data_IF_870837190684
#
_entry.id   IF_870837190684
#
_cell.length_a   1.000
_cell.length_b   1.000
_cell.length_c   1.000
_cell.angle_alpha   90.00
_cell.angle_beta   90.00
_cell.angle_gamma   90.00
#
_symmetry.space_group_name_H-M   'P 1'
#
loop_
_entity.id
_entity.type
_entity.pdbx_description
1 polymer ?
#
# COMPACT_ATOMS: atom_id res chain seq x y z
N UNK A 1 -3.91 38.11 -7.43
CA UNK A 1 -3.64 36.90 -6.50
C UNK A 1 -3.85 36.93 -5.07
N UNK A 2 -3.41 37.90 -4.50
CA UNK A 2 -3.57 37.92 -2.88
C UNK A 2 -4.98 38.17 -2.50
N UNK A 3 -5.80 38.66 -2.88
CA UNK A 3 -7.35 38.94 -2.99
C UNK A 3 -8.15 37.41 -3.07
N UNK A 4 -7.97 37.14 -3.91
CA UNK A 4 -8.02 35.42 -4.34
C UNK A 4 -7.85 34.19 -2.94
N UNK A 5 -6.53 34.34 -2.91
CA UNK A 5 -5.73 33.98 -1.59
C UNK A 5 -6.63 34.24 -0.16
N UNK A 6 -7.04 35.27 0.02
CA UNK A 6 -7.79 35.89 0.81
C UNK A 6 -8.97 34.60 1.21
N UNK A 7 -9.75 34.72 0.31
CA UNK A 7 -11.08 33.73 0.04
C UNK A 7 -11.08 32.24 0.32
N UNK A 8 -9.69 31.81 -0.89
CA UNK A 8 -9.57 31.00 -0.82
C UNK A 8 -9.05 30.17 0.85
N UNK A 9 -9.43 28.79 0.90
CA UNK A 9 -9.38 27.88 2.17
C UNK A 9 -8.26 27.06 2.14
N UNK A 10 -7.49 26.70 0.63
CA UNK A 10 -6.80 25.47 0.71
C UNK A 10 -5.64 26.22 -0.77
N UNK A 11 -4.63 25.73 -0.45
CA UNK A 11 -2.96 26.21 -1.66
C UNK A 11 -2.93 24.67 -1.94
N UNK A 12 -2.84 24.45 -3.76
CA UNK A 12 -2.21 23.57 -3.58
C UNK A 12 -1.16 23.48 -4.63
N UNK A 13 -0.16 23.32 -3.98
CA UNK A 13 1.41 23.35 -4.26
C UNK A 13 1.99 22.35 -5.33
N UNK A 14 2.32 22.28 -6.63
CA UNK A 14 2.49 21.39 -7.39
C UNK A 14 3.98 21.67 -7.67
N UNK A 15 4.43 20.44 -7.56
CA UNK A 15 5.85 20.16 -7.13
C UNK A 15 6.43 19.75 -9.05
N UNK A 16 7.23 20.73 -9.68
CA UNK A 16 7.97 20.57 -11.40
C UNK A 16 9.24 20.43 -10.98
N UNK A 17 9.52 19.18 -11.67
CA UNK A 17 11.02 19.28 -12.29
C UNK A 17 11.77 19.80 -13.37
N UNK A 18 10.98 21.03 -13.79
CA UNK A 18 11.56 21.46 -15.15
C UNK A 18 12.23 22.67 -14.66
N UNK A 19 12.11 23.27 -13.79
CA UNK A 19 12.30 24.37 -12.73
C UNK A 19 12.25 24.75 -11.41
N UNK A 20 13.27 25.13 -10.73
CA UNK A 20 13.47 25.52 -9.19
C UNK A 20 12.91 26.05 -8.96
N UNK A 21 12.40 25.96 -7.95
CA UNK A 21 11.23 27.03 -7.04
C UNK A 21 11.94 28.43 -6.54
N UNK A 22 13.20 28.59 -6.55
CA UNK A 22 14.03 29.22 -6.49
C UNK A 22 14.49 30.04 -7.81
N UNK A 23 13.86 29.78 -9.15
CA UNK A 23 13.82 31.12 -10.06
C UNK A 23 12.79 31.37 -10.03
N UNK A 24 11.24 31.12 -9.01
CA UNK A 24 10.47 31.71 -9.34
C UNK A 24 10.10 31.88 -7.81
N UNK A 25 10.47 33.25 -7.54
CA UNK A 25 10.42 34.01 -6.08
C UNK A 25 9.11 34.71 -6.20
N UNK A 26 8.34 35.14 -6.99
CA UNK A 26 6.43 35.03 -6.88
C UNK A 26 5.61 33.85 -5.80
N UNK A 27 5.88 32.48 -6.69
CA UNK A 27 5.97 31.16 -6.00
C UNK A 27 6.12 30.85 -4.50
N UNK A 28 7.31 31.89 -4.14
CA UNK A 28 7.80 31.61 -2.74
C UNK A 28 6.71 32.35 -2.09
N UNK A 29 6.57 33.92 -2.31
CA UNK A 29 6.05 34.07 -1.47
C UNK A 29 4.53 34.12 -1.64
N UNK A 30 4.19 33.61 -2.42
CA UNK A 30 2.54 33.12 -2.90
C UNK A 30 2.19 32.10 -1.87
N UNK A 31 3.60 30.82 -1.39
CA UNK A 31 3.41 30.37 -0.58
C UNK A 31 3.72 30.27 0.79
N UNK A 32 4.23 31.27 1.31
CA UNK A 32 4.74 32.11 2.31
C UNK A 32 3.52 33.21 3.05
N UNK A 33 2.77 33.72 1.99
CA UNK A 33 1.17 34.21 2.04
C UNK A 33 0.12 33.10 3.04
N UNK A 34 0.49 32.15 1.96
CA UNK A 34 -0.35 31.12 2.08
C UNK A 34 -0.57 30.84 3.77
N UNK A 35 0.84 30.25 4.36
CA UNK A 35 1.17 29.88 6.15
C UNK A 35 0.89 31.07 6.32
N UNK A 36 1.15 32.43 6.31
CA UNK A 36 0.90 33.38 7.30
C UNK A 36 -0.96 33.60 7.48
N UNK A 37 -1.08 33.31 6.36
CA UNK A 37 -2.94 33.83 6.53
C UNK A 37 -3.66 32.13 7.15
N UNK A 38 -2.79 31.01 7.49
CA UNK A 38 -2.95 29.95 8.16
C UNK A 38 -3.47 28.98 7.13
N UNK A 39 -3.28 29.00 5.66
CA UNK A 39 -4.37 28.53 4.49
C UNK A 39 -3.82 26.80 4.64
N UNK A 40 -4.71 25.90 4.46
CA UNK A 40 -4.18 24.95 4.64
C UNK A 40 -3.61 24.16 2.74
N UNK A 41 -2.38 23.78 3.08
CA UNK A 41 -0.96 23.60 2.17
C UNK A 41 -0.90 22.46 1.77
N UNK A 42 -1.63 21.83 0.74
CA UNK A 42 -1.54 20.74 0.00
C UNK A 42 -0.95 20.74 -0.96
N UNK A 43 0.71 19.58 -0.96
CA UNK A 43 1.36 19.07 -1.93
C UNK A 43 0.79 18.37 -3.19
N UNK A 44 0.64 18.60 -4.80
CA UNK A 44 0.20 17.42 -5.28
C UNK A 44 1.49 16.12 -5.35
N UNK A 45 0.94 14.96 -4.63
CA UNK A 45 1.94 14.15 -4.93
C UNK A 45 1.94 13.76 -6.95
N UNK A 46 2.48 13.04 -7.31
CA UNK A 46 3.14 12.01 -8.44
C UNK A 46 2.14 10.96 -8.39
N UNK A 47 1.62 10.57 -9.55
CA UNK A 47 0.99 9.31 -9.44
C UNK A 47 2.06 8.12 -9.69
N UNK A 48 1.83 6.85 -8.81
CA UNK A 48 2.39 6.01 -8.50
C UNK A 48 2.90 5.58 -9.95
N UNK A 49 3.99 4.97 -9.88
CA UNK A 49 5.07 4.13 -11.32
C UNK A 49 3.94 3.15 -11.62
N UNK A 50 3.07 3.61 -12.94
CA UNK A 50 2.30 2.20 -13.44
C UNK A 50 3.13 0.81 -13.73
N UNK A 51 4.19 0.95 -13.95
CA UNK A 51 4.84 -0.40 -14.17
C UNK A 51 5.58 -0.93 -12.53
N UNK A 52 5.79 -0.53 -12.26
CA UNK A 52 5.62 -0.88 -10.74
C UNK A 52 4.63 -1.33 -9.97
N UNK A 53 3.86 -0.68 -9.89
CA UNK A 53 2.48 -0.83 -9.60
C UNK A 53 1.74 -2.00 -10.07
N UNK A 54 1.93 -2.49 -11.43
CA UNK A 54 1.55 -3.66 -12.06
C UNK A 54 2.26 -4.80 -11.55
N UNK A 55 3.34 -4.70 -11.76
CA UNK A 55 4.36 -5.95 -11.57
C UNK A 55 4.01 -6.05 -10.37
N UNK A 56 4.01 -5.25 -8.59
CA UNK A 56 3.55 -5.43 -7.58
C UNK A 56 2.05 -6.29 -7.58
N UNK A 57 0.64 -5.98 -8.23
CA UNK A 57 -0.22 -6.68 -8.63
C UNK A 57 0.12 -7.68 -9.13
N UNK A 58 1.01 -7.91 -10.06
CA UNK A 58 1.11 -9.29 -10.54
C UNK A 58 1.53 -10.24 -9.92
N UNK A 59 2.32 -9.94 -8.99
CA UNK A 59 3.11 -10.75 -8.01
C UNK A 59 2.32 -10.96 -7.14
N UNK A 60 1.51 -10.14 -6.40
CA UNK A 60 0.28 -10.33 -6.02
C UNK A 60 -0.70 -11.39 -5.95
N UNK A 61 -0.87 -11.29 -7.39
CA UNK A 61 -1.97 -12.19 -7.96
C UNK A 61 -1.11 -13.47 -8.50
N UNK A 62 -0.55 -13.47 -8.55
CA UNK A 62 0.09 -14.81 -8.90
C UNK A 62 0.69 -15.67 -7.53
N UNK A 63 0.96 -15.16 -6.88
CA UNK A 63 1.20 -15.59 -5.13
C UNK A 63 0.05 -15.94 -4.34
N UNK A 64 -1.56 -15.40 -4.92
CA UNK A 64 -2.88 -15.70 -4.39
C UNK A 64 -3.12 -16.86 -4.66
N UNK A 65 -3.11 -16.89 -6.47
CA UNK A 65 -3.63 -17.38 -7.40
C UNK A 65 -2.84 -18.99 -6.58
N UNK A 66 -1.22 -18.99 -6.80
CA UNK A 66 -0.70 -20.92 -6.44
C UNK A 66 -1.08 -20.82 -4.73
N UNK A 67 -1.35 -19.52 -4.28
CA UNK A 67 -2.02 -20.41 -2.56
C UNK A 67 -3.61 -21.24 -2.86
N UNK A 68 -3.97 -20.63 -3.02
CA UNK A 68 -5.72 -21.07 -3.66
C UNK A 68 -5.49 -22.43 -4.28
N UNK A 69 -4.84 -22.54 -5.15
CA UNK A 69 -4.78 -24.14 -6.43
C UNK A 69 -3.91 -24.78 -5.21
N UNK A 70 -2.92 -24.53 -4.41
CA UNK A 70 -2.48 -25.81 -3.42
C UNK A 70 -3.31 -25.95 -2.58
N UNK A 71 -4.16 -24.96 -2.08
CA UNK A 71 -5.31 -25.24 -0.89
C UNK A 71 -6.44 -26.59 -1.37
N UNK A 72 -6.69 -25.85 -2.86
CA UNK A 72 -7.68 -26.74 -3.59
C UNK A 72 -7.08 -27.89 -3.27
N UNK A 73 -6.00 -28.55 -3.83
CA UNK A 73 -5.39 -29.88 -4.67
C UNK A 73 -5.43 -30.19 -3.56
N UNK A 74 -5.10 -30.06 -2.06
CA UNK A 74 -4.46 -29.98 -0.54
C UNK A 74 -5.94 -30.82 -0.33
N UNK A 75 -7.07 -29.98 -0.73
CA UNK A 75 -8.74 -30.15 0.18
C UNK A 75 -9.23 -31.51 -0.70
N UNK A 76 -8.68 -32.07 -1.60
CA UNK A 76 -8.93 -33.27 -2.38
C UNK A 76 -8.70 -34.44 -2.07
N UNK A 77 -7.45 -34.86 -0.95
CA UNK A 77 -6.45 -35.90 -0.53
C UNK A 77 -7.72 -36.58 0.66
N UNK A 78 -7.74 -38.02 0.31
CA UNK A 78 -8.98 -38.54 1.07
C UNK A 78 -8.55 -38.59 2.77
N UNK A 79 -7.50 -38.21 3.41
CA UNK A 79 -6.82 -38.80 4.23
C UNK A 79 -6.97 -37.44 4.78
N UNK A 80 -8.37 -37.30 5.62
CA UNK A 80 -8.68 -35.89 6.00
C UNK A 80 -8.62 -35.72 7.45
N UNK A 81 -7.71 -36.71 8.46
CA UNK A 81 -8.15 -36.31 10.10
C UNK A 81 -6.54 -35.58 10.52
N UNK A 82 -5.59 -35.54 9.92
CA UNK A 82 -4.32 -34.90 10.13
C UNK A 82 -3.98 -33.75 9.10
N UNK A 83 -4.66 -33.66 8.16
CA UNK A 83 -4.59 -33.09 6.64
C UNK A 83 -5.08 -31.75 7.41
N UNK A 84 -6.76 -31.75 7.94
CA UNK A 84 -7.36 -31.10 8.61
C UNK A 84 -6.89 -30.47 9.80
N UNK A 85 -6.12 -31.03 10.49
CA UNK A 85 -5.36 -30.70 12.05
C UNK A 85 -4.15 -29.69 11.62
N UNK A 86 -3.54 -29.57 9.69
CA UNK A 86 -2.50 -28.89 9.51
C UNK A 86 -3.05 -27.67 9.10
N UNK A 87 -3.50 -27.78 8.48
CA UNK A 87 -4.56 -26.75 7.48
C UNK A 87 -5.09 -25.57 8.80
N UNK A 88 -5.56 -25.69 9.82
CA UNK A 88 -6.22 -24.69 11.06
C UNK A 88 -5.03 -24.82 11.94
N UNK A 89 -3.61 -25.18 11.94
CA UNK A 89 -2.70 -24.44 12.09
C UNK A 89 -1.76 -23.78 11.54
N UNK A 90 -1.81 -24.22 10.06
CA UNK A 90 -1.45 -22.95 9.41
C UNK A 90 -1.92 -21.67 9.32
N UNK A 91 -3.58 -21.51 9.53
CA UNK A 91 -4.19 -20.45 9.16
C UNK A 91 -4.26 -19.55 10.87
N UNK A 92 -3.91 -20.48 12.14
CA UNK A 92 -3.26 -19.76 12.66
C UNK A 92 -2.07 -19.12 13.15
N UNK A 93 -1.21 -19.63 12.62
CA UNK A 93 0.57 -19.55 12.37
C UNK A 93 0.19 -18.10 11.60
N UNK A 94 -0.48 -18.16 10.22
CA UNK A 94 -1.18 -17.10 9.08
C UNK A 94 -1.66 -15.47 10.12
N UNK A 95 -2.32 -15.96 10.84
CA UNK A 95 -3.22 -15.08 11.59
C UNK A 95 -2.02 -14.14 12.61
N UNK A 96 -1.01 -14.93 13.11
CA UNK A 96 -0.24 -14.57 14.40
C UNK A 96 0.63 -14.00 13.17
N UNK A 97 1.17 -14.57 12.73
CA UNK A 97 2.13 -13.75 11.12
C UNK A 97 1.63 -12.26 10.71
N UNK A 98 0.62 -12.12 10.63
CA UNK A 98 0.09 -11.14 9.89
C UNK A 98 -0.38 -10.05 11.48
N UNK A 99 -0.34 -10.51 12.92
CA UNK A 99 -0.54 -9.70 13.60
C UNK A 99 0.65 -8.85 14.20
N UNK A 100 1.87 -10.14 13.97
CA UNK A 100 3.29 -9.44 14.52
C UNK A 100 3.73 -8.20 13.38
N UNK A 101 3.20 -8.78 11.41
CA UNK A 101 3.33 -7.43 10.73
C UNK A 101 2.64 -6.52 11.17
N UNK A 102 1.70 -6.56 11.39
CA UNK A 102 0.80 -5.14 11.95
C UNK A 102 1.90 -4.49 13.06
N UNK A 103 2.28 -5.34 14.00
CA UNK A 103 2.57 -4.95 14.99
C UNK A 103 4.25 -4.42 14.77
N UNK A 104 4.79 -4.98 13.44
CA UNK A 104 5.68 -4.26 12.85
C UNK A 104 6.14 -3.23 11.79
N UNK A 105 4.56 -2.80 11.82
CA UNK A 105 4.33 -1.95 10.69
C UNK A 105 5.05 -0.70 10.92
N UNK A 106 6.00 -0.41 12.08
CA UNK A 106 6.93 0.98 12.08
C UNK A 106 8.18 0.73 11.28
N UNK A 107 8.24 -0.21 10.50
CA UNK A 107 9.53 -0.53 9.66
C UNK A 107 8.89 -0.77 8.05
N UNK A 108 9.64 -0.06 6.97
CA UNK A 108 8.86 0.38 5.94
C UNK A 108 9.37 -1.09 4.63
N UNK A 109 10.27 -1.97 5.09
CA UNK A 109 10.61 -3.13 4.54
C UNK A 109 9.78 -4.52 5.51
N UNK A 110 9.48 -4.13 6.34
CA UNK A 110 8.44 -5.02 7.06
C UNK A 110 7.12 -4.91 6.62
N UNK A 111 6.57 -3.89 6.05
CA UNK A 111 5.15 -3.17 5.37
C UNK A 111 4.70 -4.41 4.38
N UNK A 112 6.15 -4.30 3.37
CA UNK A 112 6.08 -5.14 2.03
C UNK A 112 5.87 -6.63 2.51
N UNK A 113 6.45 -7.78 2.79
CA UNK A 113 6.56 -8.70 2.93
C UNK A 113 5.04 -8.69 4.46
N UNK A 114 5.19 -8.10 5.16
CA UNK A 114 3.62 -8.49 5.97
C UNK A 114 2.39 -8.35 4.84
N UNK A 115 2.45 -7.48 3.79
CA UNK A 115 1.09 -7.72 3.29
C UNK A 115 1.32 -8.60 1.92
N UNK A 116 2.44 -9.15 1.90
CA UNK A 116 2.52 -10.19 0.85
C UNK A 116 2.13 -11.61 1.55
N UNK A 117 2.50 -11.53 2.93
CA UNK A 117 2.38 -12.87 3.39
C UNK A 117 0.83 -12.87 4.18
N UNK A 118 0.25 -11.41 4.15
CA UNK A 118 -0.81 -11.43 4.42
C UNK A 118 -2.11 -11.93 3.57
N UNK A 119 -1.87 -11.30 2.26
CA UNK A 119 -2.38 -11.76 1.04
C UNK A 119 -2.47 -13.16 0.71
N UNK A 120 -1.20 -14.00 0.91
CA UNK A 120 -1.30 -15.03 0.67
C UNK A 120 -2.08 -16.05 1.20
N UNK A 121 -1.67 -15.51 2.40
CA UNK A 121 -2.68 -16.63 3.74
C UNK A 121 -4.12 -16.32 3.70
N UNK A 122 -4.71 -15.17 3.18
CA UNK A 122 -6.26 -14.77 3.28
C UNK A 122 -6.84 -15.46 2.02
N UNK A 123 -6.09 -15.85 0.75
CA UNK A 123 -6.28 -16.44 -0.39
C UNK A 123 -6.29 -17.90 -0.42
N UNK A 124 -5.01 -18.37 0.39
CA UNK A 124 -5.17 -20.29 0.88
C UNK A 124 -6.11 -20.31 1.61
N UNK A 125 -6.62 -19.84 2.71
CA UNK A 125 -7.89 -20.07 3.67
C UNK A 125 -9.33 -19.99 2.78
N UNK A 126 -9.51 -18.98 1.66
CA UNK A 126 -10.74 -18.73 0.65
C UNK A 126 -10.32 -19.92 -0.32
N UNK A 127 -9.74 -20.38 -0.46
CA UNK A 127 -9.40 -21.81 -1.11
C UNK A 127 -10.28 -22.78 -0.70
N UNK A 128 -9.62 -22.67 0.81
CA UNK A 128 -10.56 -24.01 1.56
C UNK A 128 -11.70 -24.03 1.76
N UNK A 129 -12.00 -22.83 2.04
CA UNK A 129 -13.65 -22.56 2.29
C UNK A 129 -14.63 -22.45 1.76
N UNK A 130 -13.85 -21.93 0.34
CA UNK A 130 -14.63 -22.53 -1.12
C UNK A 130 -15.29 -23.60 -1.29
N UNK A 131 -14.49 -24.41 -0.89
CA UNK A 131 -15.14 -25.76 -0.88
C UNK A 131 -15.84 -26.30 0.28
N UNK A 132 -16.26 -25.35 1.20
CA UNK A 132 -17.12 -25.56 2.18
C UNK A 132 -18.47 -24.71 2.27
N UNK A 133 -18.51 -23.72 1.19
CA UNK A 133 -19.95 -22.89 0.99
C UNK A 133 -19.85 -21.86 2.49
N UNK A 134 -18.70 -20.92 2.45
CA UNK A 134 -18.78 -19.55 3.14
C UNK A 134 -17.66 -18.88 2.55
N UNK A 135 -17.18 -17.89 2.91
CA UNK A 135 -18.42 -16.04 2.68
C UNK A 135 -17.41 -15.16 2.24
N UNK A 136 -17.69 -14.09 1.85
CA UNK A 136 -17.58 -12.51 1.32
C UNK A 136 -16.31 -11.94 2.56
N UNK A 137 -15.87 -12.13 3.42
CA UNK A 137 -15.01 -11.40 4.44
C UNK A 137 -13.72 -11.14 4.15
N UNK A 138 -13.10 -12.35 3.48
CA UNK A 138 -11.93 -12.53 3.01
C UNK A 138 -11.40 -11.96 2.13
N UNK A 139 -12.77 -11.61 1.17
CA UNK A 139 -12.28 -10.70 -0.35
C UNK A 139 -11.96 -9.29 0.58
N UNK A 140 -12.44 -8.46 1.39
CA UNK A 140 -12.30 -7.53 1.82
C UNK A 140 -10.82 -7.42 2.65
N UNK A 141 -10.70 -8.19 3.36
CA UNK A 141 -9.05 -8.69 3.95
C UNK A 141 -8.15 -8.31 2.69
N UNK A 142 -8.55 -9.45 1.30
CA UNK A 142 -7.63 -9.08 0.05
C UNK A 142 -7.42 -7.66 -0.24
N UNK A 143 -8.42 -7.16 0.03
CA UNK A 143 -8.61 -5.66 -0.76
C UNK A 143 -8.08 -4.74 0.37
N UNK A 144 -8.13 -4.92 1.56
CA UNK A 144 -7.47 -4.31 2.62
C UNK A 144 -6.16 -4.31 2.81
N UNK A 145 -5.35 -5.39 2.35
CA UNK A 145 -3.95 -5.37 1.77
C UNK A 145 -3.33 -5.32 0.45
N UNK A 146 -4.17 -5.07 -0.29
CA UNK A 146 -3.84 -4.65 -1.57
C UNK A 146 -3.77 -2.84 -1.41
N UNK A 147 -4.55 -1.85 -0.39
CA UNK A 147 -4.59 -0.81 -0.27
C UNK A 147 -3.59 -0.05 0.85
N UNK A 148 -2.97 -1.23 1.35
CA UNK A 148 -1.92 -1.45 1.99
C UNK A 148 -0.35 -1.46 1.11
N UNK A 149 -0.74 -1.83 0.35
CA UNK A 149 0.57 -1.62 -0.61
C UNK A 149 0.80 -1.08 -1.50
N UNK A 150 -0.25 -0.49 -2.08
CA UNK A 150 -0.39 0.50 -2.47
C UNK A 150 -0.23 1.63 -2.26
N UNK A 151 -0.53 2.17 -1.02
CA UNK A 151 -0.40 3.24 -0.05
C UNK A 151 1.75 2.81 0.60
N UNK A 152 1.97 1.59 0.84
CA UNK A 152 3.21 1.36 0.74
C UNK A 152 4.25 1.71 -0.41
N UNK A 153 3.77 1.73 -1.27
CA UNK A 153 4.95 2.38 -2.81
C UNK A 153 4.51 3.63 -3.05
N UNK A 154 3.62 4.37 -2.86
CA UNK A 154 3.30 5.82 -2.61
C UNK A 154 3.99 6.25 -1.70
N UNK A 155 4.35 5.71 -0.16
CA UNK A 155 5.22 6.07 0.96
C UNK A 155 6.51 6.00 0.55
N UNK A 156 6.80 5.47 -0.27
CA UNK A 156 8.73 4.71 -0.66
C UNK A 156 9.08 5.92 -1.93
N UNK A 157 8.01 5.92 -3.08
CA UNK A 157 8.23 6.68 -4.16
C UNK A 157 8.47 8.32 -3.30
N UNK A 158 7.74 9.24 -2.32
CA UNK A 158 7.85 9.93 -2.03
C UNK A 158 8.78 10.46 -1.05
N UNK A 159 9.51 9.59 -0.66
CA UNK A 159 11.15 9.05 0.16
C UNK A 159 12.16 9.27 -0.74
N UNK A 160 12.39 8.52 -1.98
CA UNK A 160 13.14 8.78 -2.68
C UNK A 160 12.94 10.49 -3.39
N UNK A 161 11.95 10.88 -3.81
CA UNK A 161 11.57 12.49 -4.45
C UNK A 161 12.60 12.88 -3.21
N UNK A 162 11.78 13.03 -1.96
CA UNK A 162 12.02 14.07 -1.22
C UNK A 162 13.91 13.35 -0.57
N UNK A 163 14.62 12.52 -0.92
CA UNK A 163 16.12 11.95 -1.36
C UNK A 163 16.85 12.61 -1.91
N UNK A 164 16.27 13.08 -3.42
CA UNK A 164 16.40 13.38 -4.80
C UNK A 164 16.52 15.14 -4.31
N UNK A 165 15.15 15.65 -3.94
CA UNK A 165 15.53 17.12 -3.48
C UNK A 165 16.28 17.10 -2.58
N UNK A 166 16.98 16.61 -1.38
CA UNK A 166 17.72 17.02 -0.67
C UNK A 166 19.30 17.13 -1.27
N UNK A 167 19.66 16.50 -2.38
CA UNK A 167 20.78 16.18 -3.33
C UNK A 167 20.94 17.60 -3.59
N UNK A 168 19.93 18.75 -3.44
CA UNK A 168 19.62 19.80 -4.71
C UNK A 168 19.61 19.32 -5.82
N UNK A 169 19.20 20.73 -6.67
CA UNK A 169 18.68 20.40 -8.20
C UNK A 169 20.08 20.56 -9.16
N UNK A 170 20.94 19.37 -9.28
CA UNK A 170 21.88 19.36 -10.10
C UNK A 170 21.52 19.49 -11.92
#
# INVERSE_FOLDING_TARGET
FAKALGDASYVLVVPTHATSIYSRIWCIYEAFLAVEMEKIVLTAAAPPDAGRLALSLVVAVLLSVASAACGWVLATRPDGSAFRAAARAGAVVIVIAMFCAVLTQRYPCANATANAIGMSAVMFVTGFQRAQNASSAFTVFALYFLACEVDRERSLDRREEAARLRLGYA
#
